data_IF_945263041065
#
_entry.id   IF_945263041065
#
_cell.length_a   1.000
_cell.length_b   1.000
_cell.length_c   1.000
_cell.angle_alpha   90.00
_cell.angle_beta   90.00
_cell.angle_gamma   90.00
#
_symmetry.space_group_name_H-M   'P 1'
#
loop_
_entity.id
_entity.type
_entity.pdbx_description
1 polymer ?
#
# COMPACT_ATOMS: atom_id res chain seq x y z
N UNK A 1 6.69 -11.75 2.62
CA UNK A 1 5.54 -11.36 3.68
C UNK A 1 4.34 -12.61 3.74
N UNK A 2 3.33 -12.58 2.82
CA UNK A 2 2.57 -13.53 2.79
C UNK A 2 3.25 -15.35 3.75
N UNK A 3 4.16 -15.46 2.76
CA UNK A 3 5.12 -16.65 3.37
C UNK A 3 5.33 -16.89 4.86
N UNK A 4 5.60 -15.81 5.49
CA UNK A 4 5.80 -15.80 6.86
C UNK A 4 5.03 -15.31 7.35
N UNK A 5 3.71 -14.26 6.92
CA UNK A 5 2.21 -14.53 7.80
C UNK A 5 1.82 -16.24 8.17
N UNK A 6 1.67 -16.52 6.57
CA UNK A 6 1.31 -17.68 6.70
C UNK A 6 2.17 -19.00 8.10
N UNK A 7 3.25 -19.01 8.34
CA UNK A 7 3.99 -19.68 8.77
C UNK A 7 3.96 -19.59 9.84
N UNK A 8 3.93 -17.86 10.70
CA UNK A 8 3.38 -17.69 11.47
C UNK A 8 2.10 -17.81 12.08
N UNK A 9 1.28 -18.34 11.54
CA UNK A 9 -0.02 -18.98 11.27
C UNK A 9 -0.35 -19.95 11.72
N UNK A 10 0.51 -20.69 10.91
CA UNK A 10 0.23 -22.72 11.31
C UNK A 10 1.32 -22.49 12.32
N UNK A 11 2.19 -21.93 12.74
CA UNK A 11 3.51 -22.79 13.77
C UNK A 11 2.06 -22.33 14.98
N UNK A 12 1.94 -23.46 15.72
CA UNK A 12 1.40 -23.00 17.31
C UNK A 12 2.65 -23.28 18.54
N UNK A 13 3.77 -23.51 18.20
CA UNK A 13 4.88 -24.04 18.85
C UNK A 13 5.60 -22.15 19.32
N UNK A 14 6.02 -22.17 20.69
CA UNK A 14 6.30 -21.26 21.43
C UNK A 14 7.97 -21.24 20.58
N UNK A 15 8.59 -22.60 20.36
CA UNK A 15 10.16 -22.63 19.74
C UNK A 15 10.18 -21.80 18.03
N UNK A 16 9.03 -22.02 17.31
CA UNK A 16 8.28 -21.35 16.24
C UNK A 16 8.56 -19.91 16.58
N UNK A 17 8.29 -19.36 17.30
CA UNK A 17 7.98 -17.84 17.20
C UNK A 17 9.20 -17.76 17.98
N UNK A 18 9.82 -18.08 18.63
CA UNK A 18 11.60 -17.30 19.15
C UNK A 18 12.18 -17.60 17.47
N UNK A 19 12.07 -18.56 17.02
CA UNK A 19 13.05 -18.70 15.64
C UNK A 19 12.50 -17.37 14.63
N UNK A 20 10.89 -16.78 14.31
CA UNK A 20 10.36 -16.07 13.69
C UNK A 20 10.99 -14.83 14.22
N UNK A 21 11.12 -14.53 15.00
CA UNK A 21 12.07 -13.28 16.24
C UNK A 21 12.69 -13.34 15.59
N UNK A 22 13.91 -14.15 15.77
CA UNK A 22 14.96 -14.25 15.98
C UNK A 22 15.50 -13.75 13.91
N UNK A 23 14.98 -14.03 13.01
CA UNK A 23 15.01 -14.48 11.84
C UNK A 23 14.19 -12.73 11.53
N UNK A 24 13.19 -12.22 11.94
CA UNK A 24 12.71 -11.22 11.31
C UNK A 24 14.00 -9.98 12.20
N UNK A 25 14.53 -10.26 13.90
CA UNK A 25 15.52 -8.92 14.08
C UNK A 25 16.23 -9.32 12.95
N UNK A 26 17.07 -10.29 12.55
CA UNK A 26 18.01 -10.29 11.47
C UNK A 26 17.81 -9.64 10.24
N UNK A 27 16.96 -9.31 9.76
CA UNK A 27 15.91 -8.69 8.82
C UNK A 27 16.16 -7.00 9.31
N UNK A 28 16.02 -7.13 10.23
CA UNK A 28 16.22 -5.45 10.75
C UNK A 28 17.40 -5.01 10.89
N UNK A 29 18.48 -5.89 11.48
CA UNK A 29 19.58 -5.78 11.52
C UNK A 29 20.12 -5.43 10.50
N UNK A 30 20.14 -6.23 9.14
CA UNK A 30 20.22 -5.65 8.11
C UNK A 30 20.09 -5.00 7.45
N UNK A 31 18.44 -4.50 7.50
CA UNK A 31 18.35 -3.27 6.41
C UNK A 31 18.08 -2.05 7.45
N UNK A 32 19.28 -2.06 8.58
CA UNK A 32 19.51 -0.45 8.99
C UNK A 32 18.71 0.15 9.47
N UNK A 33 17.68 0.14 9.42
CA UNK A 33 16.05 0.88 9.89
C UNK A 33 16.34 1.77 11.14
N UNK A 34 15.98 3.04 11.12
CA UNK A 34 15.77 3.64 12.26
C UNK A 34 14.78 3.32 13.41
N UNK A 35 15.47 2.15 14.43
CA UNK A 35 14.75 1.44 15.35
C UNK A 35 13.98 2.77 16.16
N UNK A 36 13.86 3.78 15.98
CA UNK A 36 13.66 4.79 16.78
C UNK A 36 11.79 5.30 16.15
N UNK A 37 11.96 5.20 14.60
CA UNK A 37 11.02 5.15 14.16
C UNK A 37 10.16 4.08 13.73
N UNK A 38 10.31 2.66 13.39
CA UNK A 38 9.62 1.58 13.76
C UNK A 38 8.78 1.72 14.88
N UNK A 39 9.27 2.09 16.20
CA UNK A 39 9.19 2.10 17.71
C UNK A 39 7.48 3.05 18.26
N UNK A 40 8.11 4.38 17.16
CA UNK A 40 6.88 5.56 17.08
C UNK A 40 5.46 4.91 16.64
N UNK A 41 5.94 4.14 15.47
CA UNK A 41 4.60 3.83 14.79
C UNK A 41 4.11 2.58 15.36
N UNK A 42 4.46 1.99 16.44
CA UNK A 42 4.09 1.32 17.03
C UNK A 42 3.18 1.40 18.68
N UNK A 43 3.07 2.95 19.02
CA UNK A 43 2.49 3.56 19.53
C UNK A 43 0.89 2.79 19.88
N UNK A 44 -0.04 3.14 18.38
CA UNK A 44 -1.25 3.01 18.49
C UNK A 44 -1.53 1.23 18.72
N UNK A 45 -0.44 0.18 18.28
CA UNK A 45 -0.27 -1.24 18.26
C UNK A 45 -0.16 -1.77 19.76
N UNK A 46 0.79 -0.64 20.63
CA UNK A 46 0.53 -1.34 21.68
C UNK A 46 -0.62 -1.07 22.52
N UNK A 47 -1.69 -0.41 22.69
CA UNK A 47 -3.35 -0.18 22.90
C UNK A 47 -3.29 -1.56 22.60
N UNK A 48 -3.62 -1.85 21.45
CA UNK A 48 -3.87 -3.48 21.53
C UNK A 48 -3.24 -4.57 22.11
N UNK A 49 -2.09 -4.48 21.70
CA UNK A 49 -1.41 -5.43 22.76
C UNK A 49 -2.12 -5.45 23.76
N UNK A 50 -2.05 -4.16 24.50
CA UNK A 50 -2.42 -4.73 26.27
C UNK A 50 -4.25 -4.87 26.36
N UNK A 51 -4.61 -4.80 25.33
CA UNK A 51 -6.27 -5.42 24.97
C UNK A 51 -6.62 -6.69 24.99
N UNK A 52 -5.08 -7.36 24.00
CA UNK A 52 -5.47 -8.53 23.84
C UNK A 52 -4.67 -9.28 25.29
N UNK A 53 -3.76 -8.98 25.95
CA UNK A 53 -3.20 -9.45 26.94
C UNK A 53 -4.60 -9.51 28.07
N UNK A 54 -5.38 -8.41 28.33
CA UNK A 54 -5.93 -8.19 29.85
C UNK A 54 -7.27 -8.97 28.89
N UNK A 55 -7.71 -9.24 27.56
CA UNK A 55 -8.92 -9.76 27.16
C UNK A 55 -8.79 -11.52 27.23
N UNK A 56 -7.41 -11.98 27.27
CA UNK A 56 -7.08 -13.04 27.39
C UNK A 56 -6.34 -13.78 28.86
N UNK A 57 -6.77 -12.80 30.20
CA UNK A 57 -6.73 -13.14 31.40
C UNK A 57 -7.23 -14.33 31.83
N UNK A 58 -8.75 -14.43 31.26
CA UNK A 58 -9.15 -15.69 31.89
C UNK A 58 -9.20 -17.18 31.74
N UNK A 59 -8.64 -16.45 29.82
CA UNK A 59 -7.82 -17.93 29.63
C UNK A 59 -6.30 -18.38 30.16
N UNK A 60 -5.47 -17.73 30.52
CA UNK A 60 -4.16 -17.88 30.80
C UNK A 60 -3.37 -16.83 30.24
N UNK A 61 -2.42 -16.37 31.15
CA UNK A 61 -1.20 -15.02 31.33
C UNK A 61 -1.14 -15.73 29.84
N UNK A 62 -0.02 -16.76 29.49
CA UNK A 62 0.64 -17.23 28.74
C UNK A 62 -0.34 -17.65 27.31
N UNK A 63 -1.95 -17.64 27.16
CA UNK A 63 -2.09 -17.82 25.93
C UNK A 63 -2.18 -15.79 25.22
N UNK A 64 -2.94 -15.01 25.92
CA UNK A 64 -2.47 -13.66 26.34
C UNK A 64 -0.80 -12.92 25.66
N UNK A 65 -0.25 -13.63 26.28
CA UNK A 65 0.76 -13.24 25.84
C UNK A 65 1.68 -13.89 24.66
N UNK A 66 1.56 -15.00 24.03
CA UNK A 66 2.03 -15.46 22.96
C UNK A 66 0.55 -15.47 21.70
N UNK A 67 -0.44 -14.45 21.94
CA UNK A 67 -1.12 -13.91 20.55
C UNK A 67 -0.86 -12.37 20.57
N UNK A 68 -0.14 -12.09 21.68
CA UNK A 68 -0.05 -10.28 22.04
C UNK A 68 1.36 -10.97 21.08
N UNK A 69 2.64 -11.39 21.02
CA UNK A 69 3.71 -11.48 20.54
C UNK A 69 3.32 -11.67 19.18
N UNK A 70 2.46 -12.49 18.96
CA UNK A 70 1.78 -12.98 17.44
C UNK A 70 1.77 -11.87 16.36
N UNK A 71 0.78 -10.83 17.22
CA UNK A 71 0.51 -9.72 16.65
C UNK A 71 1.72 -8.43 16.40
N UNK A 72 2.48 -8.78 17.60
CA UNK A 72 3.68 -7.34 17.44
C UNK A 72 4.60 -8.18 16.52
N UNK A 73 5.29 -9.54 15.92
CA UNK A 73 5.89 -9.98 15.28
C UNK A 73 5.25 -9.98 13.82
N UNK A 74 4.14 -9.65 13.57
CA UNK A 74 3.26 -9.50 12.15
C UNK A 74 2.99 -7.86 12.20
N UNK A 75 3.19 -7.24 13.05
CA UNK A 75 2.55 -5.44 12.79
C UNK A 75 4.00 -5.12 12.62
N UNK A 76 5.68 -5.68 12.97
CA UNK A 76 6.84 -5.24 12.89
C UNK A 76 7.25 -5.97 11.42
N UNK A 77 7.45 -7.17 10.86
CA UNK A 77 7.37 -7.72 9.62
C UNK A 77 6.65 -6.98 8.44
N UNK A 78 5.71 -6.27 8.96
CA UNK A 78 4.84 -5.52 8.13
C UNK A 78 5.70 -4.07 8.10
N UNK A 79 5.60 -3.78 8.98
CA UNK A 79 6.26 -2.10 8.71
C UNK A 79 7.92 -2.22 8.31
N UNK A 80 8.65 -3.20 8.79
CA UNK A 80 9.62 -3.45 7.82
C UNK A 80 9.46 -3.17 6.34
N UNK A 81 9.19 -4.08 5.47
CA UNK A 81 8.35 -4.15 4.43
C UNK A 81 7.71 -2.88 3.91
N UNK A 82 7.25 -2.02 4.57
CA UNK A 82 6.51 -0.80 4.69
C UNK A 82 7.46 0.06 3.78
N UNK A 83 8.49 -0.10 5.11
CA UNK A 83 9.93 0.94 4.68
C UNK A 83 10.83 0.38 4.13
N UNK A 84 10.97 -0.62 3.72
CA UNK A 84 11.94 -1.12 2.63
C UNK A 84 11.31 -1.07 1.13
N UNK A 85 10.39 -0.94 1.02
CA UNK A 85 10.06 -0.72 -0.56
C UNK A 85 9.41 0.41 -1.69
N UNK A 86 10.00 1.18 -2.35
CA UNK A 86 9.54 2.32 -2.98
C UNK A 86 7.92 2.24 -3.62
N UNK A 87 7.65 3.16 -4.00
CA UNK A 87 5.98 3.22 -4.38
C UNK A 87 6.30 2.83 -6.16
N UNK A 88 7.38 2.59 -6.70
CA UNK A 88 7.58 2.00 -7.92
C UNK A 88 7.66 0.38 -8.51
N UNK A 89 8.72 -0.29 -6.93
CA UNK A 89 8.88 -0.93 -6.97
C UNK A 89 7.67 -2.02 -6.71
N UNK A 90 6.69 -1.41 -6.22
CA UNK A 90 5.15 -1.76 -5.34
C UNK A 90 4.75 -2.45 -6.60
N UNK A 91 4.48 -1.10 -7.26
CA UNK A 91 3.64 -1.61 -8.94
C UNK A 91 4.06 -2.70 -9.53
N UNK A 92 5.54 -2.89 -9.18
CA UNK A 92 6.08 -4.30 -10.41
C UNK A 92 5.93 -5.47 -9.59
N UNK A 93 5.98 -4.93 -8.30
CA UNK A 93 5.36 -6.17 -7.54
C UNK A 93 4.12 -7.28 -7.78
N UNK A 94 3.25 -6.00 -7.91
CA UNK A 94 1.94 -6.49 -8.22
C UNK A 94 1.77 -6.84 -9.64
N UNK A 95 2.05 -6.48 -10.65
CA UNK A 95 2.62 -7.03 -11.96
C UNK A 95 2.71 -8.36 -12.13
N UNK A 96 3.95 -8.56 -11.42
CA UNK A 96 4.47 -9.94 -11.28
C UNK A 96 3.47 -10.89 -10.57
N UNK A 97 2.37 -10.25 -9.68
CA UNK A 97 1.82 -11.35 -9.40
C UNK A 97 0.38 -11.73 -9.94
N UNK A 98 0.41 -10.67 -10.66
CA UNK A 98 -0.69 -10.82 -11.61
C UNK A 98 -0.29 -11.95 -13.47
N UNK A 99 0.96 -11.98 -13.35
CA UNK A 99 1.42 -12.85 -14.34
C UNK A 99 1.05 -14.24 -14.74
N UNK A 100 0.99 -14.79 -13.43
CA UNK A 100 0.19 -16.14 -13.38
C UNK A 100 -1.25 -16.42 -14.25
N UNK A 101 -2.02 -15.49 -13.91
CA UNK A 101 -3.15 -14.85 -14.57
C UNK A 101 -3.47 -14.81 -15.92
N UNK A 102 -2.31 -14.84 -16.53
CA UNK A 102 -1.91 -14.81 -17.68
C UNK A 102 -2.63 -16.52 -18.14
N UNK A 103 -1.81 -17.18 -18.06
CA UNK A 103 -2.47 -18.31 -18.29
C UNK A 103 -3.95 -18.71 -18.60
N UNK A 104 -5.19 -18.00 -17.59
CA UNK A 104 -6.63 -18.11 -18.09
C UNK A 104 -6.64 -16.68 -18.54
N UNK A 105 -6.06 -16.67 -20.01
CA UNK A 105 -6.62 -15.46 -21.29
C UNK A 105 -6.84 -14.03 -20.13
N UNK A 106 -6.33 -14.32 -19.44
CA UNK A 106 -6.60 -12.77 -18.84
C UNK A 106 -5.94 -11.42 -19.44
N UNK A 107 -5.94 -10.03 -19.83
CA UNK A 107 -4.74 -9.31 -20.04
C UNK A 107 -4.29 -8.57 -19.43
N UNK A 108 -2.99 -9.31 -18.59
CA UNK A 108 -2.33 -8.73 -17.62
C UNK A 108 -1.35 -7.42 -17.86
N UNK A 109 -0.86 -7.43 -19.80
CA UNK A 109 0.22 -5.97 -19.66
C UNK A 109 -0.94 -5.29 -20.08
N UNK A 110 -2.41 -5.12 -20.20
CA UNK A 110 -3.04 -3.83 -20.37
C UNK A 110 -3.26 -3.21 -19.09
N UNK A 111 -3.86 -4.47 -17.73
CA UNK A 111 -4.25 -4.18 -16.43
C UNK A 111 -2.77 -3.17 -15.93
N UNK A 112 -1.99 -3.76 -16.00
CA UNK A 112 -0.41 -3.14 -15.63
C UNK A 112 -0.11 -1.98 -16.18
N UNK A 113 -0.44 -1.71 -16.94
CA UNK A 113 -0.26 -0.39 -18.04
C UNK A 113 -1.08 0.92 -16.74
N UNK A 114 -2.26 0.23 -16.56
CA UNK A 114 -3.57 1.03 -16.42
C UNK A 114 -3.15 1.34 -15.14
N UNK A 115 -2.76 0.54 -14.55
CA UNK A 115 -2.41 0.51 -12.85
C UNK A 115 -0.91 1.21 -12.61
N UNK A 116 0.34 1.08 -13.58
CA UNK A 116 1.21 2.35 -13.65
C UNK A 116 0.98 3.75 -13.63
N UNK A 117 0.26 3.82 -15.09
CA UNK A 117 -0.63 5.42 -15.13
C UNK A 117 -1.40 5.28 -13.69
N UNK A 118 -2.16 4.81 -13.12
CA UNK A 118 -2.85 5.45 -12.25
C UNK A 118 -2.24 5.43 -10.71
N UNK A 119 -1.25 4.89 -10.21
CA UNK A 119 -0.57 4.83 -9.47
C UNK A 119 0.71 6.26 -9.52
N UNK A 120 1.03 6.68 -10.73
CA UNK A 120 1.40 7.75 -11.09
C UNK A 120 0.62 8.96 -11.16
N UNK A 121 -0.51 9.13 -11.43
CA UNK A 121 -2.11 10.06 -11.04
C UNK A 121 -2.22 10.49 -9.84
N UNK A 122 -1.72 9.16 -8.63
CA UNK A 122 -2.06 9.78 -7.36
C UNK A 122 -1.68 11.39 -6.75
N UNK A 123 -0.30 10.82 -7.09
CA UNK A 123 0.58 12.29 -6.56
C UNK A 123 -0.30 13.55 -7.18
N UNK A 124 -0.22 13.60 -8.71
CA UNK A 124 -1.14 14.54 -9.20
C UNK A 124 -2.31 15.20 -9.20
N UNK A 125 -3.39 14.18 -8.65
CA UNK A 125 -4.80 13.90 -7.90
C UNK A 125 -4.75 14.70 -6.96
N UNK A 126 -3.68 14.44 -5.95
CA UNK A 126 -3.80 14.94 -4.45
C UNK A 126 -3.28 16.24 -4.60
N UNK A 127 -2.45 16.79 -5.55
CA UNK A 127 -2.16 18.18 -5.85
C UNK A 127 -3.33 18.82 -6.51
N UNK A 128 -4.30 18.48 -7.11
CA UNK A 128 -5.05 19.21 -8.32
C UNK A 128 -6.34 19.21 -6.63
N UNK A 129 -6.27 17.99 -6.25
CA UNK A 129 -7.31 18.02 -4.95
C UNK A 129 -6.72 19.10 -4.32
N UNK A 130 -5.86 19.21 -3.59
CA UNK A 130 -5.62 19.92 -2.54
C UNK A 130 -5.46 21.76 -2.89
N UNK A 131 -5.45 22.14 -4.43
CA UNK A 131 -5.37 23.69 -5.04
C UNK A 131 -6.78 24.18 -5.06
N UNK A 132 -7.52 22.60 -5.26
CA UNK A 132 -9.22 23.19 -5.72
C UNK A 132 -9.77 23.28 -4.10
N UNK A 133 -9.30 22.49 -3.65
CA UNK A 133 -10.03 22.96 -2.19
C UNK A 133 -9.88 23.96 -1.32
N UNK A 134 -8.29 24.71 -1.60
CA UNK A 134 -7.96 25.36 -1.02
C UNK A 134 -8.44 26.87 -1.66
N UNK A 135 -8.60 26.55 -3.18
CA UNK A 135 -9.32 27.65 -3.86
C UNK A 135 -10.97 27.79 -2.89
N UNK A 136 -11.68 26.86 -3.08
CA UNK A 136 -12.91 26.52 -2.62
C UNK A 136 -13.14 27.06 -1.15
N UNK A 137 -12.08 27.09 -0.33
CA UNK A 137 -12.20 27.44 0.89
C UNK A 137 -11.61 29.24 0.86
N UNK A 138 -10.86 29.65 -0.19
CA UNK A 138 -10.61 30.72 -0.25
C UNK A 138 -12.28 32.00 -0.73
N UNK A 139 -13.20 30.99 -1.71
CA UNK A 139 -14.02 31.38 -2.20
C UNK A 139 -15.23 31.48 -1.14
N UNK A 140 -15.33 30.86 0.45
CA UNK A 140 -16.04 30.98 1.61
C UNK A 140 -16.91 29.56 1.69
N UNK A 141 -15.91 28.51 0.88
CA UNK A 141 -17.19 27.29 1.21
C UNK A 141 -16.16 26.56 2.64
N UNK A 142 -17.32 27.03 3.62
CA UNK A 142 -17.18 25.94 4.78
C UNK A 142 -16.92 24.76 4.76
N UNK A 143 -15.72 23.38 5.30
CA UNK A 143 -16.32 22.51 5.07
C UNK A 143 -16.67 22.01 6.38
N UNK A 144 -15.82 22.58 7.34
CA UNK A 144 -16.38 21.71 8.86
C UNK A 144 -17.21 22.33 9.60
N UNK A 145 -18.41 23.33 9.10
CA UNK A 145 -19.43 24.32 9.32
C UNK A 145 -20.68 22.99 9.04
N UNK A 146 -21.83 23.37 9.77
CA UNK A 146 -23.07 23.63 9.60
C UNK A 146 -23.14 21.54 9.43
N UNK A 147 -24.60 21.48 9.25
CA UNK A 147 -25.03 20.19 9.35
C UNK A 147 -24.59 19.16 8.55
N UNK A 148 -24.82 17.58 8.84
CA UNK A 148 -23.77 16.82 7.83
C UNK A 148 -24.63 16.74 6.28
N UNK A 149 -25.56 17.03 6.38
CA UNK A 149 -25.74 17.10 4.74
C UNK A 149 -25.56 18.76 3.99
N UNK A 150 -25.17 19.55 4.97
CA UNK A 150 -24.90 21.14 4.18
C UNK A 150 -23.17 20.66 3.78
N UNK A 151 -22.45 19.90 4.37
CA UNK A 151 -21.18 19.34 4.68
C UNK A 151 -21.08 18.32 3.75
N UNK A 152 -21.62 17.46 3.54
CA UNK A 152 -21.78 16.97 1.79
C UNK A 152 -22.16 17.72 0.85
N UNK A 153 -23.47 18.78 0.76
CA UNK A 153 -23.12 19.73 -0.36
C UNK A 153 -21.87 20.62 -0.48
N UNK A 154 -21.54 21.17 0.19
CA UNK A 154 -20.08 22.03 -0.20
C UNK A 154 -18.87 20.69 -0.51
N UNK A 155 -18.84 19.51 -0.37
CA UNK A 155 -17.92 18.96 -0.53
C UNK A 155 -18.21 18.64 -2.20
N UNK A 156 -19.48 19.06 -2.84
CA UNK A 156 -19.87 19.13 -3.96
C UNK A 156 -18.95 20.51 -4.80
N UNK A 157 -18.53 20.90 -4.46
CA UNK A 157 -18.16 22.42 -5.11
C UNK A 157 -16.42 21.97 -5.38
N UNK A 158 -15.98 20.96 -4.63
CA UNK A 158 -14.90 20.78 -5.05
C UNK A 158 -15.02 19.49 -5.52
N UNK A 159 -15.99 18.79 -5.55
CA UNK A 159 -15.67 17.34 -6.52
C UNK A 159 -15.73 17.91 -7.87
N UNK A 160 -17.07 18.25 -8.19
CA UNK A 160 -17.52 18.80 -9.57
C UNK A 160 -15.93 18.91 -10.68
N UNK A 161 -15.44 20.28 -10.36
CA UNK A 161 -14.26 20.78 -10.76
C UNK A 161 -12.75 19.76 -11.04
N UNK A 162 -12.53 18.79 -9.81
CA UNK A 162 -11.78 17.89 -9.86
C UNK A 162 -12.08 16.28 -11.03
N UNK A 163 -13.32 16.19 -10.93
CA UNK A 163 -13.77 15.05 -12.21
C UNK A 163 -13.58 16.08 -13.50
N UNK A 164 -13.96 16.70 -13.45
CA UNK A 164 -13.85 17.56 -14.89
C UNK A 164 -12.25 17.44 -15.35
N UNK A 165 -11.68 17.87 -14.66
CA UNK A 165 -10.21 18.07 -14.15
C UNK A 165 -9.40 16.41 -14.73
N UNK A 166 -9.84 15.84 -13.95
CA UNK A 166 -9.62 14.34 -14.15
C UNK A 166 -9.93 13.49 -15.36
N UNK A 167 -11.56 13.90 -16.17
CA UNK A 167 -11.98 13.35 -17.36
C UNK A 167 -11.17 14.13 -18.96
N UNK A 168 -10.27 15.54 -18.56
CA UNK A 168 -10.07 15.95 -19.26
C UNK A 168 -8.28 15.41 -19.58
N UNK A 169 -7.61 15.33 -18.37
CA UNK A 169 -6.49 15.02 -18.49
C UNK A 169 -6.44 13.10 -19.16
N UNK A 170 -7.50 12.50 -18.61
CA UNK A 170 -7.58 11.28 -19.29
C UNK A 170 -7.82 11.20 -20.65
N UNK A 171 -8.55 12.13 -21.66
CA UNK A 171 -8.64 12.45 -22.83
C UNK A 171 -7.53 13.17 -23.56
N UNK A 172 -6.73 14.04 -22.70
CA UNK A 172 -5.47 13.93 -22.90
C UNK A 172 -4.33 12.66 -23.36
N UNK A 173 -4.43 12.28 -21.74
CA UNK A 173 -3.17 10.94 -22.22
C UNK A 173 -3.53 9.96 -23.01
N UNK A 174 -5.10 9.81 -23.23
CA UNK A 174 -5.57 8.82 -24.63
C UNK A 174 -5.31 9.26 -25.87
N UNK A 175 -4.89 10.21 -26.16
CA UNK A 175 -4.92 11.30 -27.51
C UNK A 175 -3.71 10.69 -27.47
N UNK A 176 -2.82 11.21 -26.39
CA UNK A 176 -1.26 10.80 -26.64
C UNK A 176 -0.86 9.70 -26.45
N UNK A 177 -1.72 9.08 -26.49
CA UNK A 177 -1.02 7.44 -26.35
C UNK A 177 -1.38 6.48 -27.49
N UNK A 178 -2.75 7.25 -27.93
CA UNK A 178 -2.64 6.50 -29.46
C UNK A 178 -1.91 8.12 -30.58
N UNK A 179 -1.46 8.86 -30.97
CA UNK A 179 -0.41 9.72 -31.20
C UNK A 179 1.00 8.40 -31.15
N UNK A 180 1.62 8.10 -29.72
CA UNK A 180 2.39 7.24 -29.81
C UNK A 180 2.11 5.75 -30.37
N UNK A 181 1.01 5.78 -31.35
CA UNK A 181 0.80 4.11 -31.30
C UNK A 181 0.61 3.39 -30.42
N UNK A 182 -0.20 3.34 -29.31
CA UNK A 182 0.10 2.69 -27.71
C UNK A 182 -0.64 1.51 -28.36
N UNK A 183 -1.12 0.12 -28.71
CA UNK A 183 -1.65 -0.78 -29.29
C UNK A 183 -1.67 -1.43 -30.71
N UNK A 184 -0.70 -0.64 -31.19
CA UNK A 184 -0.67 -0.93 -32.50
C UNK A 184 0.39 -1.97 -32.87
N UNK A 185 1.75 -2.20 -32.25
CA UNK A 185 2.39 -3.46 -31.85
C UNK A 185 2.45 -4.51 -30.89
N UNK A 186 3.21 -5.44 -30.96
CA UNK A 186 3.27 -6.13 -30.02
C UNK A 186 4.32 -5.77 -28.99
N UNK A 187 3.47 -5.48 -27.54
CA UNK A 187 4.43 -4.82 -26.69
C UNK A 187 5.55 -5.38 -26.12
N UNK A 188 7.07 -4.70 -26.17
CA UNK A 188 8.17 -5.32 -25.43
C UNK A 188 8.14 -4.28 -24.03
N UNK A 189 8.71 -4.94 -23.22
CA UNK A 189 8.86 -4.12 -21.65
C UNK A 189 10.70 -4.04 -21.14
N UNK A 190 10.82 -3.14 -21.44
CA UNK A 190 12.26 -2.50 -21.14
C UNK A 190 12.85 -2.92 -20.19
N UNK A 191 12.03 -3.40 -19.30
CA UNK A 191 12.47 -3.85 -17.90
C UNK A 191 12.37 -5.80 -17.56
N UNK A 192 12.42 -6.35 -18.92
CA UNK A 192 12.17 -7.25 -18.48
C UNK A 192 14.29 -7.55 -18.78
N UNK A 193 15.13 -7.46 -18.75
CA UNK A 193 16.21 -7.25 -18.84
C UNK A 193 16.88 -7.44 -17.70
N UNK A 194 16.37 -7.15 -16.58
CA UNK A 194 17.37 -7.00 -15.22
C UNK A 194 17.30 -8.56 -14.79
N UNK A 195 16.64 -9.65 -15.64
CA UNK A 195 16.06 -11.09 -15.30
C UNK A 195 17.73 -11.54 -15.72
N UNK A 196 18.32 -10.92 -16.94
CA UNK A 196 19.03 -11.57 -17.36
C UNK A 196 20.80 -11.17 -17.03
N UNK A 197 20.67 -10.46 -16.19
CA UNK A 197 22.13 -9.51 -16.27
C UNK A 197 22.85 -10.96 -14.66
N UNK A 198 21.97 -11.73 -14.16
CA UNK A 198 22.41 -12.71 -12.92
C UNK A 198 23.23 -13.98 -13.35
N UNK A 199 23.14 -14.14 -14.51
CA UNK A 199 23.70 -15.45 -14.79
C UNK A 199 25.07 -15.39 -16.74
N UNK A 200 26.25 -15.05 -15.79
CA UNK A 200 27.49 -14.76 -16.88
C UNK A 200 28.51 -14.96 -15.31
#
# INVERSE_FOLDING_TARGET
MLAYSVALFVAHSWLAMAMFSIALAAVLLCARIDMLKMLKSLVPLLVILVFTVVAHIPQGIGEGLYYALRILLLALATLAVAFSYDDTQLVRAFSSFLGPLRAVRVPVDDIATMFSIAIRFIPVSMDEFQRVSNAQRARGARFDEGNVVERVKCWGSVLVPILIGLFHRASVLAQAMEARCYGSARRTSLHGDERMGASG
#
